data_IF_335957577092
#
_entry.id   IF_335957577092
#
_cell.length_a   1.000
_cell.length_b   1.000
_cell.length_c   1.000
_cell.angle_alpha   90.00
_cell.angle_beta   90.00
_cell.angle_gamma   90.00
#
_symmetry.space_group_name_H-M   'P 1'
#
loop_
_entity.id
_entity.type
_entity.pdbx_description
1 polymer ?
#
# COMPACT_ATOMS: atom_id res chain seq x y z
N UNK A 1 1.83 -5.94 12.39
CA UNK A 1 2.42 -5.64 10.91
C UNK A 1 3.12 -6.30 10.51
N UNK A 2 3.65 -7.12 9.60
CA UNK A 2 4.89 -7.78 9.41
C UNK A 2 5.71 -6.57 8.88
N UNK A 3 7.09 -7.34 8.60
CA UNK A 3 8.27 -6.37 7.78
C UNK A 3 8.12 -5.73 6.60
N UNK A 4 7.22 -6.64 5.64
CA UNK A 4 7.07 -7.03 4.28
C UNK A 4 5.99 -5.67 4.17
N UNK A 5 4.66 -5.53 5.50
CA UNK A 5 4.07 -4.37 5.29
C UNK A 5 4.17 -3.01 5.85
N UNK A 6 4.96 -3.18 6.59
CA UNK A 6 5.85 -1.78 7.42
C UNK A 6 6.72 -0.98 5.92
N UNK A 7 7.77 -1.82 5.25
CA UNK A 7 7.95 -1.73 4.61
C UNK A 7 7.22 -0.95 3.12
N UNK A 8 6.24 -1.63 2.53
CA UNK A 8 5.07 -1.53 1.90
C UNK A 8 4.05 0.23 2.20
N UNK A 9 4.11 0.30 3.53
CA UNK A 9 3.45 1.82 4.30
C UNK A 9 4.81 2.69 4.01
N UNK A 10 5.92 2.37 4.24
CA UNK A 10 6.63 3.50 4.07
C UNK A 10 7.09 3.84 2.70
N UNK A 11 7.36 3.26 1.92
CA UNK A 11 6.85 3.40 0.13
C UNK A 11 6.01 4.10 -0.38
N UNK A 12 4.70 3.99 -0.14
CA UNK A 12 3.95 4.30 -0.15
C UNK A 12 3.21 5.96 0.23
N UNK A 13 3.75 6.12 2.02
CA UNK A 13 3.93 7.32 2.05
C UNK A 13 4.94 8.28 1.49
N UNK A 14 5.60 7.99 1.32
CA UNK A 14 6.63 8.95 0.18
C UNK A 14 5.69 9.36 -1.17
N UNK A 15 5.56 8.43 -1.55
CA UNK A 15 4.87 8.46 -2.77
C UNK A 15 3.13 9.18 -2.29
N UNK A 16 3.18 9.62 -1.42
CA UNK A 16 1.64 9.69 -1.14
C UNK A 16 1.32 11.70 -0.94
N UNK A 17 0.24 11.96 -1.43
CA UNK A 17 0.51 13.57 -1.42
C UNK A 17 0.18 14.07 -0.02
N UNK A 18 1.31 15.37 0.46
CA UNK A 18 1.95 15.72 2.08
C UNK A 18 0.24 15.49 2.55
N UNK A 19 -0.59 16.06 2.09
CA UNK A 19 -1.88 16.36 2.86
C UNK A 19 -2.83 15.06 3.23
N UNK A 20 -2.38 14.16 2.77
CA UNK A 20 -2.88 12.65 2.84
C UNK A 20 -2.24 12.06 3.10
N UNK A 21 -0.97 11.96 3.92
CA UNK A 21 -0.67 10.67 4.63
C UNK A 21 -0.97 10.27 6.04
N UNK A 22 -2.00 11.23 6.59
CA UNK A 22 -2.28 10.89 7.94
C UNK A 22 -3.16 9.60 7.62
N UNK A 23 -3.98 10.16 6.19
CA UNK A 23 -5.04 9.25 6.11
C UNK A 23 -4.76 7.96 5.50
N UNK A 24 -3.91 7.99 4.80
CA UNK A 24 -2.69 6.80 4.09
C UNK A 24 -2.54 5.84 5.01
N UNK A 25 -1.98 6.44 5.99
CA UNK A 25 -1.47 5.09 7.14
C UNK A 25 -2.21 4.64 8.01
N UNK A 26 -3.66 5.05 7.99
CA UNK A 26 -5.08 4.57 8.82
C UNK A 26 -5.48 3.72 7.54
N UNK A 27 -5.63 4.04 6.43
CA UNK A 27 -5.82 3.06 5.24
C UNK A 27 -5.30 1.64 5.36
N UNK A 28 -4.04 2.12 5.26
CA UNK A 28 -3.13 0.49 4.90
C UNK A 28 -3.22 0.66 6.25
N UNK A 29 -3.00 0.46 7.49
CA UNK A 29 -3.24 -0.07 8.72
C UNK A 29 -4.61 -0.73 9.17
N UNK A 30 -5.53 -0.68 8.51
CA UNK A 30 -6.63 -0.93 8.76
C UNK A 30 -7.03 -1.99 7.26
N UNK A 31 -6.63 -1.83 6.15
CA UNK A 31 -6.90 -3.09 5.89
C UNK A 31 -5.83 -3.96 5.86
N UNK A 32 -4.57 -3.86 6.45
CA UNK A 32 -3.63 -5.04 6.76
C UNK A 32 -4.13 -5.78 8.30
N UNK A 33 -4.76 -4.91 9.22
CA UNK A 33 -5.93 -5.41 9.82
C UNK A 33 -7.08 -6.19 10.06
N UNK A 34 -7.50 -5.94 8.93
CA UNK A 34 -8.81 -6.59 8.18
C UNK A 34 -8.43 -7.94 7.09
N UNK A 35 -7.03 -7.86 6.95
CA UNK A 35 -6.94 -8.97 6.09
C UNK A 35 -6.04 -10.50 6.98
N UNK A 36 -5.68 -9.56 8.24
CA UNK A 36 -5.25 -10.85 9.12
C UNK A 36 -6.00 -11.22 10.04
N UNK A 37 -7.20 -10.64 9.95
CA UNK A 37 -8.87 -10.77 10.54
C UNK A 37 -9.25 -12.13 9.44
N UNK A 38 -9.38 -12.24 8.92
CA UNK A 38 -9.75 -13.11 7.74
C UNK A 38 -11.29 -12.00 7.05
N UNK A 39 -11.46 -10.91 7.19
CA UNK A 39 -12.46 -10.08 7.03
C UNK A 39 -12.45 -9.14 5.89
N UNK A 40 -11.93 -9.71 4.75
CA UNK A 40 -11.93 -8.73 3.40
C UNK A 40 -12.51 -9.73 2.08
N UNK A 41 -13.46 -8.47 2.02
CA UNK A 41 -14.24 -9.03 0.84
C UNK A 41 -13.59 -8.45 -0.42
N UNK A 42 -14.27 -8.90 -1.83
CA UNK A 42 -13.80 -8.04 -2.97
C UNK A 42 -14.40 -6.49 -2.71
N UNK A 43 -16.01 -6.06 -2.48
CA UNK A 43 -15.80 -4.54 -2.42
C UNK A 43 -14.92 -4.39 -1.39
N UNK A 44 -14.63 -4.57 0.08
CA UNK A 44 -13.36 -3.92 0.58
C UNK A 44 -11.94 -3.51 0.09
N UNK A 45 -11.72 -4.95 -0.98
CA UNK A 45 -10.68 -4.58 -2.06
C UNK A 45 -10.55 -3.58 -2.76
N UNK A 46 -11.76 -3.30 -3.11
CA UNK A 46 -11.87 -2.28 -4.55
C UNK A 46 -12.30 -1.04 -3.79
N UNK A 47 -12.66 -0.86 -2.76
CA UNK A 47 -12.59 0.93 -1.91
C UNK A 47 -11.27 0.79 -1.47
N UNK A 48 -10.65 0.17 -0.64
CA UNK A 48 -8.72 -0.07 -0.75
C UNK A 48 -8.22 0.69 -1.56
N UNK A 49 -8.06 0.02 -2.84
CA UNK A 49 -7.36 0.26 -4.44
C UNK A 49 -7.81 1.82 -4.44
N UNK A 50 -8.94 1.79 -4.63
CA UNK A 50 -9.57 3.46 -5.19
C UNK A 50 -9.28 4.69 -4.09
N UNK A 51 -9.49 4.17 -2.83
CA UNK A 51 -9.18 5.17 -2.10
C UNK A 51 -7.81 5.58 -1.86
N UNK A 52 -6.66 4.80 -1.69
CA UNK A 52 -4.97 4.12 -1.98
C UNK A 52 -5.20 5.27 -3.09
N UNK A 53 -4.99 4.95 -4.63
CA UNK A 53 -4.94 5.54 -5.71
C UNK A 53 -5.14 6.73 -5.38
N UNK A 54 -6.11 7.40 -4.94
CA UNK A 54 -6.98 8.96 -4.99
C UNK A 54 -5.76 9.56 -4.19
N UNK A 55 -5.05 9.03 -2.87
CA UNK A 55 -4.45 9.85 -2.23
C UNK A 55 -2.22 9.91 -2.94
N UNK A 56 -2.08 8.95 -3.71
CA UNK A 56 -0.83 8.72 -3.84
C UNK A 56 -1.10 10.15 -5.19
N UNK A 57 0.38 10.44 -5.41
CA UNK A 57 0.99 11.67 -6.34
C UNK A 57 0.78 10.89 -7.52
N UNK A 58 0.22 11.63 -8.84
CA UNK A 58 -0.11 10.94 -10.01
C UNK A 58 1.19 10.53 -10.86
N UNK A 59 1.94 10.85 -9.99
CA UNK A 59 3.77 10.50 -11.08
C UNK A 59 4.00 9.08 -10.73
N UNK A 60 3.46 8.67 -9.21
CA UNK A 60 4.27 7.82 -8.21
C UNK A 60 2.98 6.58 -8.45
N UNK A 61 1.64 6.49 -9.82
CA UNK A 61 1.11 5.80 -9.65
C UNK A 61 1.46 4.32 -9.90
N UNK A 62 2.28 4.48 -11.02
CA UNK A 62 3.01 3.14 -11.38
C UNK A 62 3.72 2.45 -10.22
N UNK A 63 4.77 3.08 -9.70
CA UNK A 63 5.79 2.34 -8.55
C UNK A 63 4.35 1.53 -7.60
N UNK A 64 3.17 2.14 -7.73
CA UNK A 64 2.77 1.33 -6.17
C UNK A 64 1.81 0.50 -6.83
N UNK A 65 1.77 0.39 -7.90
CA UNK A 65 1.32 -0.78 -9.07
C UNK A 65 2.09 -1.82 -9.52
N UNK A 66 3.30 -1.17 -9.40
CA UNK A 66 4.60 -2.49 -9.64
C UNK A 66 4.57 -3.53 -8.39
N UNK A 67 4.18 -2.96 -6.88
CA UNK A 67 4.72 -3.45 -6.11
C UNK A 67 3.30 -4.56 -5.47
N UNK A 68 2.19 -4.63 -5.76
CA UNK A 68 1.13 -5.30 -5.66
C UNK A 68 0.44 -5.94 -6.80
N UNK A 69 -0.46 -7.03 -6.48
CA UNK A 69 -1.21 -6.98 -7.65
C UNK A 69 -2.59 -7.08 -8.16
N UNK A 70 -3.44 -7.23 -9.34
CA UNK A 70 -4.50 -6.76 -9.36
C UNK A 70 -5.58 -6.61 -8.17
N UNK A 71 -5.45 -7.69 -7.24
CA UNK A 71 -6.28 -8.07 -6.03
C UNK A 71 -5.99 -7.19 -4.42
N UNK A 72 -4.74 -6.01 -4.98
CA UNK A 72 -3.91 -5.72 -4.10
C UNK A 72 -3.11 -6.42 -2.72
N UNK A 73 -2.97 -7.62 -3.84
CA UNK A 73 -1.68 -8.40 -2.40
C UNK A 73 -0.40 -7.54 -2.44
N UNK A 74 0.37 -7.54 -1.81
CA UNK A 74 1.49 -7.26 -2.04
C UNK A 74 2.27 -8.38 -3.18
N UNK A 75 3.37 -8.12 -3.88
CA UNK A 75 4.28 -8.89 -4.51
C UNK A 75 5.41 -9.28 -3.69
N UNK A 76 5.66 -10.24 -3.11
CA UNK A 76 6.93 -10.86 -2.56
C UNK A 76 8.12 -10.14 -2.78
N UNK A 77 8.34 -10.66 -4.67
CA UNK A 77 9.32 -10.90 -5.21
C UNK A 77 9.59 -9.61 -5.59
N UNK A 78 8.62 -7.97 -5.46
CA UNK A 78 9.05 -6.64 -5.40
C UNK A 78 9.39 -6.00 -4.51
N UNK A 79 9.74 -6.74 -3.24
CA UNK A 79 9.95 -6.35 -1.97
C UNK A 79 11.37 -5.48 -2.06
N UNK A 80 12.32 -5.79 -3.22
CA UNK A 80 13.66 -4.82 -3.51
C UNK A 80 13.21 -3.43 -4.12
N UNK A 81 12.00 -3.12 -4.49
CA UNK A 81 11.69 -1.95 -4.70
C UNK A 81 11.07 -0.93 -3.68
N UNK A 82 11.04 -1.65 -2.29
CA UNK A 82 10.26 -1.47 -1.58
C UNK A 82 11.22 -0.52 -0.43
N UNK A 83 12.55 -1.21 -0.38
CA UNK A 83 13.33 -1.12 0.30
C UNK A 83 14.65 -0.59 -0.34
N UNK A 84 14.99 0.55 0.52
CA UNK A 84 16.83 0.91 -0.20
C UNK A 84 17.19 0.29 -0.35
N UNK A 85 18.22 0.12 -1.80
CA UNK A 85 19.27 -1.04 -1.95
C UNK A 85 20.12 -0.31 -0.49
N UNK A 86 20.60 -1.67 0.13
CA UNK A 86 21.91 -1.12 1.17
C UNK A 86 23.13 -0.50 0.60
N UNK A 87 23.70 0.19 0.21
CA UNK A 87 24.43 1.16 -0.32
C UNK A 87 26.49 0.41 0.35
#
# INVERSE_FOLDING_TARGET
MSTLENDFLQFVLVRTQAQAQDKMTELITDHFAAEHAGHVTGSDVIEYLTSLFSMIKPEAVSDVNDVMDANGNLIPENHYMMVPLAA
#
